data_IF_086204449220
#
_entry.id   IF_086204449220
#
_cell.length_a   1.000
_cell.length_b   1.000
_cell.length_c   1.000
_cell.angle_alpha   90.00
_cell.angle_beta   90.00
_cell.angle_gamma   90.00
#
_symmetry.space_group_name_H-M   'P 1'
#
loop_
_entity.id
_entity.type
_entity.pdbx_description
1 polymer ?
#
# COMPACT_ATOMS: atom_id res chain seq x y z
N UNK A 1 -0.32 78.67 8.33
CA UNK A 1 0.72 79.27 8.88
C UNK A 1 0.46 78.41 10.22
N UNK A 2 1.13 77.66 10.39
CA UNK A 2 2.36 77.58 11.34
C UNK A 2 1.78 76.89 12.68
N UNK A 3 2.38 75.45 13.19
CA UNK A 3 3.42 74.87 13.75
C UNK A 3 3.55 76.05 15.04
N UNK A 4 3.16 74.83 15.92
CA UNK A 4 4.47 74.18 17.08
C UNK A 4 3.50 73.55 18.24
N UNK A 5 4.15 72.23 18.28
CA UNK A 5 4.40 71.93 20.09
C UNK A 5 5.64 72.45 20.70
N UNK A 6 6.07 71.78 21.47
CA UNK A 6 5.66 70.20 22.10
C UNK A 6 5.57 70.13 23.68
N UNK A 7 4.99 69.18 24.11
CA UNK A 7 5.73 68.23 25.15
C UNK A 7 5.59 67.22 25.69
N UNK A 8 6.75 66.16 25.35
CA UNK A 8 6.85 65.16 26.01
C UNK A 8 6.29 64.38 27.45
N UNK A 9 5.73 63.35 27.80
CA UNK A 9 6.85 62.35 28.62
C UNK A 9 6.05 60.80 28.62
N UNK A 10 6.94 59.96 28.39
CA UNK A 10 6.61 58.50 28.51
C UNK A 10 5.75 57.75 29.63
N UNK A 11 5.23 57.25 29.81
CA UNK A 11 5.70 55.64 30.16
C UNK A 11 4.77 54.49 29.55
N UNK A 12 5.73 53.57 29.21
CA UNK A 12 5.95 52.37 28.93
C UNK A 12 5.10 51.51 29.02
N UNK A 13 4.18 51.04 28.49
CA UNK A 13 3.75 49.26 28.78
C UNK A 13 3.39 48.49 27.46
N UNK A 14 4.70 48.09 27.41
CA UNK A 14 4.89 46.82 26.95
C UNK A 14 3.96 45.43 26.12
N UNK A 15 3.98 45.86 24.88
CA UNK A 15 4.08 44.87 24.14
C UNK A 15 4.18 43.51 24.82
N UNK A 16 3.16 42.38 24.88
CA UNK A 16 3.15 40.70 25.01
C UNK A 16 1.35 40.26 24.25
N UNK A 17 1.33 40.76 23.12
CA UNK A 17 0.29 39.91 22.87
C UNK A 17 1.08 38.98 21.68
N UNK A 18 0.94 37.69 22.24
CA UNK A 18 0.91 36.18 21.64
C UNK A 18 1.36 35.94 20.37
N UNK A 19 2.58 35.93 19.82
CA UNK A 19 3.55 35.38 18.74
C UNK A 19 2.98 33.82 18.73
N UNK A 20 1.96 32.94 18.91
CA UNK A 20 1.39 31.54 18.92
C UNK A 20 0.34 31.32 17.31
N UNK A 21 0.36 32.52 16.91
CA UNK A 21 -0.68 32.54 15.64
C UNK A 21 0.06 31.87 14.11
N UNK A 22 1.10 31.72 14.15
CA UNK A 22 2.46 31.75 12.79
C UNK A 22 2.96 30.12 12.34
N UNK A 23 2.95 29.37 13.81
CA UNK A 23 3.39 28.07 13.50
C UNK A 23 2.69 27.12 13.02
N UNK A 24 1.09 27.65 12.64
CA UNK A 24 0.31 26.70 12.81
C UNK A 24 0.29 26.28 11.23
N UNK A 25 0.40 27.42 10.34
CA UNK A 25 0.25 26.86 8.76
C UNK A 25 1.56 26.60 7.71
N UNK A 26 2.56 26.50 8.40
CA UNK A 26 3.71 26.01 7.82
C UNK A 26 3.57 24.13 8.02
N UNK A 27 2.98 23.69 9.32
CA UNK A 27 2.81 22.33 9.39
C UNK A 27 1.78 21.29 8.52
N UNK A 28 0.86 22.31 8.08
CA UNK A 28 -0.48 21.73 7.53
C UNK A 28 0.15 21.08 6.00
N UNK A 29 0.52 22.19 5.41
CA UNK A 29 1.37 22.40 3.77
C UNK A 29 2.41 21.44 3.81
N UNK A 30 3.14 20.31 4.97
CA UNK A 30 3.95 19.68 4.80
C UNK A 30 3.24 18.29 4.72
N UNK A 31 2.37 17.63 5.46
CA UNK A 31 1.57 16.80 6.01
C UNK A 31 0.84 16.51 4.55
N UNK A 32 0.55 17.41 3.81
CA UNK A 32 -0.17 16.90 2.43
C UNK A 32 0.65 17.00 1.16
N UNK A 33 2.06 17.06 1.28
CA UNK A 33 2.92 16.80 0.07
C UNK A 33 3.36 15.38 0.93
N UNK A 34 3.12 14.81 2.12
CA UNK A 34 3.38 13.84 2.47
C UNK A 34 2.27 12.14 2.19
N UNK A 35 1.51 12.72 1.93
CA UNK A 35 -0.09 12.32 1.73
C UNK A 35 -0.49 11.94 0.13
N UNK A 36 -0.22 12.99 -0.68
CA UNK A 36 -0.03 12.60 -1.96
C UNK A 36 1.17 12.18 -2.42
N UNK A 37 2.82 12.65 -1.82
CA UNK A 37 3.65 11.94 -2.17
C UNK A 37 3.71 10.49 -2.08
N UNK A 38 3.02 9.84 -0.91
CA UNK A 38 3.50 8.41 -0.26
C UNK A 38 2.81 7.84 -1.80
N UNK A 39 1.63 8.14 -2.00
CA UNK A 39 0.59 7.90 -3.76
C UNK A 39 1.59 7.81 -4.36
N UNK A 40 2.66 8.71 -4.55
CA UNK A 40 3.39 9.07 -5.89
C UNK A 40 4.87 7.98 -5.55
N UNK A 41 5.50 8.08 -4.04
CA UNK A 41 6.85 7.56 -3.94
C UNK A 41 6.80 6.04 -2.94
N UNK A 42 5.61 4.88 -3.81
CA UNK A 42 5.92 3.81 -4.21
C UNK A 42 7.18 3.18 -3.85
N UNK A 43 8.44 3.62 -4.22
CA UNK A 43 9.90 3.78 -4.56
C UNK A 43 10.70 4.42 -3.39
N UNK A 44 10.37 4.75 -2.25
CA UNK A 44 10.87 5.39 -1.38
C UNK A 44 10.68 4.71 0.29
N UNK A 45 10.11 3.72 0.59
CA UNK A 45 9.78 3.43 1.35
C UNK A 45 11.02 2.29 1.80
N UNK A 46 11.45 2.39 2.29
CA UNK A 46 13.00 1.92 3.46
C UNK A 46 12.89 2.46 4.37
N UNK A 47 11.94 3.34 4.97
CA UNK A 47 12.18 3.65 6.42
C UNK A 47 11.00 4.42 7.25
N UNK A 48 10.08 3.60 6.70
CA UNK A 48 8.26 3.58 7.97
C UNK A 48 8.56 2.22 8.57
N UNK A 49 9.12 1.66 9.28
CA UNK A 49 8.96 1.29 10.35
C UNK A 49 7.80 1.26 11.10
N UNK A 50 6.77 0.64 11.12
CA UNK A 50 5.72 0.27 12.08
C UNK A 50 4.45 -0.02 11.08
N UNK A 51 3.98 -1.44 10.49
CA UNK A 51 3.16 -2.20 11.26
C UNK A 51 3.95 -3.17 11.45
N UNK A 52 4.31 -3.93 12.36
CA UNK A 52 5.27 -5.06 12.75
C UNK A 52 4.61 -6.37 12.56
N UNK A 53 4.66 -7.34 11.48
CA UNK A 53 4.38 -8.48 11.67
C UNK A 53 5.32 -8.95 12.84
N UNK A 54 4.83 -9.83 13.75
CA UNK A 54 5.70 -10.07 14.75
C UNK A 54 6.66 -11.58 14.45
N UNK A 55 7.91 -11.09 13.68
CA UNK A 55 9.08 -12.53 13.27
C UNK A 55 9.32 -11.80 14.36
N UNK A 56 10.23 -12.94 14.86
CA UNK A 56 11.28 -13.24 16.35
C UNK A 56 12.15 -12.03 16.63
N UNK A 57 12.39 -10.89 17.27
CA UNK A 57 13.58 -10.59 17.28
C UNK A 57 15.08 -10.10 17.35
N UNK A 58 14.89 -11.76 17.63
CA UNK A 58 16.35 -12.15 18.05
C UNK A 58 17.67 -13.08 16.68
N UNK A 59 17.23 -12.14 15.17
CA UNK A 59 18.01 -12.13 14.31
C UNK A 59 18.70 -11.10 13.69
N UNK A 60 18.55 -9.99 14.24
CA UNK A 60 19.29 -8.81 14.04
C UNK A 60 20.75 -8.89 13.99
N UNK A 61 22.02 -9.22 13.40
CA UNK A 61 22.64 -8.38 13.18
C UNK A 61 23.17 -7.24 13.43
N UNK A 62 23.49 -6.55 14.16
CA UNK A 62 23.72 -5.12 14.47
C UNK A 62 24.67 -4.45 12.80
N UNK A 63 23.50 -3.43 11.92
CA UNK A 63 24.23 -2.99 11.09
C UNK A 63 25.33 -1.68 10.99
N UNK A 64 26.54 -1.67 10.83
CA UNK A 64 27.07 -0.80 11.24
C UNK A 64 26.33 0.96 10.09
N UNK A 65 26.62 2.26 10.83
CA UNK A 65 26.00 3.14 9.73
C UNK A 65 26.72 3.38 8.66
N UNK A 66 26.29 3.21 7.21
CA UNK A 66 26.77 3.57 5.97
C UNK A 66 26.18 4.86 6.12
N UNK A 67 26.74 6.01 5.40
CA UNK A 67 26.72 7.51 5.15
C UNK A 67 26.38 6.99 3.22
N UNK A 68 25.00 7.78 3.38
CA UNK A 68 24.55 7.48 2.06
C UNK A 68 25.29 8.45 0.96
N UNK A 69 25.94 7.71 0.33
CA UNK A 69 26.41 8.80 -1.35
C UNK A 69 25.15 8.16 -2.49
N UNK A 70 24.58 9.01 -2.16
CA UNK A 70 23.23 9.29 -3.46
C UNK A 70 23.85 9.99 -5.01
N UNK A 71 24.60 9.11 -5.65
CA UNK A 71 24.29 9.39 -7.30
C UNK A 71 24.15 8.33 -8.03
N UNK A 72 22.50 8.55 -8.60
CA UNK A 72 21.54 7.97 -9.28
C UNK A 72 21.57 6.98 -9.38
N UNK A 73 20.45 5.90 -9.07
CA UNK A 73 19.49 4.92 -9.35
C UNK A 73 18.21 4.60 -8.46
N UNK A 74 17.08 5.33 -9.24
CA UNK A 74 15.32 5.14 -9.08
C UNK A 74 15.00 3.32 -9.04
N UNK A 75 14.81 2.62 -8.47
CA UNK A 75 14.57 1.00 -8.75
C UNK A 75 13.01 1.59 -9.99
N UNK A 76 13.12 1.27 -10.99
CA UNK A 76 12.00 1.62 -11.99
C UNK A 76 11.65 0.24 -12.24
N UNK A 77 10.56 -0.08 -12.81
CA UNK A 77 10.36 -1.52 -13.20
C UNK A 77 11.40 -2.17 -14.07
N UNK A 78 12.41 -1.39 -14.61
CA UNK A 78 13.47 -1.96 -14.93
C UNK A 78 14.74 -2.88 -13.85
N UNK A 79 14.18 -1.99 -12.69
CA UNK A 79 15.12 -2.92 -11.66
C UNK A 79 14.82 -4.32 -11.50
N UNK A 80 13.56 -5.03 -11.90
CA UNK A 80 13.41 -6.62 -12.20
C UNK A 80 13.97 -6.95 -13.99
N UNK A 81 14.51 -5.89 -14.60
CA UNK A 81 15.40 -6.20 -15.57
C UNK A 81 15.95 -5.55 -16.69
N UNK A 82 16.97 -4.64 -15.48
CA UNK A 82 17.96 -3.72 -16.11
C UNK A 82 19.03 -4.03 -15.34
N UNK A 83 19.53 -5.77 -15.25
CA UNK A 83 21.39 -5.59 -16.01
C UNK A 83 20.96 -5.06 -17.31
N UNK A 84 21.33 -3.76 -17.22
CA UNK A 84 21.52 -2.88 -18.73
C UNK A 84 22.00 -3.64 -20.06
N UNK A 85 20.91 -4.48 -20.63
CA UNK A 85 21.40 -5.35 -21.62
C UNK A 85 21.99 -4.61 -22.73
N UNK A 86 23.34 -3.99 -22.95
CA UNK A 86 24.12 -3.94 -23.76
C UNK A 86 24.00 -4.81 -24.92
N UNK A 87 23.45 -4.61 -25.94
CA UNK A 87 23.48 -5.92 -26.86
C UNK A 87 24.49 -5.64 -27.58
N UNK A 88 25.81 -5.60 -27.04
CA UNK A 88 27.21 -6.13 -27.85
C UNK A 88 27.27 -7.70 -27.94
N UNK A 89 26.95 -8.46 -29.05
CA UNK A 89 27.53 -9.59 -30.06
C UNK A 89 27.86 -10.51 -28.88
N UNK A 90 26.87 -11.97 -28.77
CA UNK A 90 27.69 -13.28 -28.09
C UNK A 90 27.96 -13.71 -27.01
N UNK A 91 27.01 -12.71 -26.06
CA UNK A 91 27.05 -13.00 -24.93
C UNK A 91 25.87 -13.19 -24.22
N UNK A 92 25.13 -14.79 -24.35
CA UNK A 92 23.61 -14.53 -23.50
C UNK A 92 24.36 -14.60 -21.89
N UNK A 93 24.27 -13.42 -21.40
CA UNK A 93 24.22 -13.63 -20.21
C UNK A 93 22.64 -14.19 -19.08
N UNK A 94 23.56 -14.95 -18.56
CA UNK A 94 22.46 -15.51 -17.56
C UNK A 94 21.98 -14.89 -16.61
N UNK A 95 20.53 -14.54 -16.53
CA UNK A 95 19.88 -14.31 -15.08
C UNK A 95 20.57 -14.62 -13.66
N UNK A 96 21.40 -13.97 -13.36
CA UNK A 96 22.28 -14.59 -11.95
C UNK A 96 21.36 -15.21 -11.24
N UNK A 97 20.87 -16.32 -11.05
CA UNK A 97 20.24 -17.33 -10.35
C UNK A 97 20.72 -16.79 -8.77
N UNK A 98 19.96 -16.72 -7.90
CA UNK A 98 20.67 -16.57 -6.63
C UNK A 98 20.85 -17.94 -5.95
N UNK A 99 21.83 -17.81 -5.60
CA UNK A 99 22.31 -19.20 -4.83
C UNK A 99 21.87 -19.91 -3.92
N UNK A 100 21.73 -20.80 -3.02
CA UNK A 100 21.55 -21.19 -1.86
C UNK A 100 22.25 -20.45 -1.17
N UNK A 101 21.90 -19.74 -0.14
CA UNK A 101 21.93 -19.21 0.97
C UNK A 101 22.63 -17.62 0.81
N UNK A 102 21.95 -17.22 -0.28
CA UNK A 102 21.44 -15.86 -0.41
C UNK A 102 20.28 -15.29 -0.31
N UNK A 103 19.85 -14.51 -0.14
CA UNK A 103 18.20 -13.83 0.46
C UNK A 103 17.58 -14.42 -0.65
N UNK A 104 15.66 -14.63 -0.23
CA UNK A 104 14.93 -15.44 -1.11
C UNK A 104 15.10 -14.05 -2.17
N UNK A 105 14.48 -14.23 -3.20
CA UNK A 105 13.59 -13.64 -4.49
C UNK A 105 12.07 -12.98 -3.88
N UNK A 106 11.82 -14.15 -3.36
CA UNK A 106 9.93 -14.22 -3.04
C UNK A 106 9.87 -12.99 -2.01
N UNK A 107 10.62 -13.30 -0.86
CA UNK A 107 10.40 -12.99 0.54
C UNK A 107 10.34 -11.12 0.38
N UNK A 108 11.39 -10.52 -0.86
CA UNK A 108 11.52 -9.06 -0.28
C UNK A 108 10.05 -8.87 -1.37
N UNK A 109 9.59 -9.35 -2.37
CA UNK A 109 8.37 -9.20 -3.17
C UNK A 109 7.28 -8.85 -1.99
N UNK A 110 7.12 -10.38 -1.19
CA UNK A 110 5.77 -10.68 -0.18
C UNK A 110 6.04 -8.88 0.61
N UNK A 111 7.22 -8.63 1.26
CA UNK A 111 7.83 -7.71 2.01
C UNK A 111 7.31 -5.94 1.66
N UNK A 112 7.74 -5.83 0.14
CA UNK A 112 7.16 -4.80 -0.36
C UNK A 112 5.82 -4.78 -0.81
N UNK A 113 5.12 -5.71 -1.28
CA UNK A 113 3.74 -5.69 -1.35
C UNK A 113 3.08 -5.21 -0.11
N UNK A 114 3.51 -5.81 1.16
CA UNK A 114 2.59 -5.27 2.27
C UNK A 114 3.10 -3.67 2.57
N UNK A 115 4.25 -3.53 2.25
CA UNK A 115 4.44 -2.08 2.57
C UNK A 115 3.54 -1.31 1.52
N UNK A 116 3.68 -1.76 0.08
CA UNK A 116 2.72 -1.07 -0.94
C UNK A 116 1.47 -0.90 0.16
N UNK A 117 0.32 -1.97 0.98
CA UNK A 117 -0.58 -1.92 1.79
C UNK A 117 -0.74 -1.38 2.16
N UNK A 118 0.32 -1.01 3.05
CA UNK A 118 0.49 -0.06 4.42
C UNK A 118 0.25 1.29 3.93
N UNK A 119 1.37 1.91 2.72
CA UNK A 119 1.52 2.87 2.16
C UNK A 119 0.18 3.49 1.76
N UNK A 120 -0.81 2.33 1.61
CA UNK A 120 -1.91 3.03 0.82
C UNK A 120 -3.14 3.67 1.72
N UNK A 121 -3.24 2.44 2.50
CA UNK A 121 -4.38 2.61 3.51
C UNK A 121 -3.81 3.23 4.95
N UNK A 122 -2.31 3.64 5.16
CA UNK A 122 -1.74 4.63 6.72
C UNK A 122 -2.02 6.55 6.28
N UNK A 123 -2.23 6.75 5.54
CA UNK A 123 -2.24 7.92 4.30
C UNK A 123 -3.56 8.57 5.28
N UNK A 124 -4.81 7.41 4.50
CA UNK A 124 -5.88 7.64 4.56
C UNK A 124 -6.70 7.68 6.11
N UNK A 125 -5.99 6.86 6.77
CA UNK A 125 -6.26 6.36 7.85
C UNK A 125 -6.16 8.21 9.20
N UNK A 126 -4.63 8.46 8.53
CA UNK A 126 -4.13 9.88 9.39
C UNK A 126 -4.93 11.18 8.84
N UNK A 127 -5.48 11.17 7.52
CA UNK A 127 -6.35 12.23 7.26
C UNK A 127 -7.86 12.37 7.77
N UNK A 128 -7.90 10.71 8.24
CA UNK A 128 -9.51 10.61 8.81
C UNK A 128 -9.11 11.52 10.34
N UNK A 129 -8.11 10.67 11.18
CA UNK A 129 -7.69 10.76 12.64
C UNK A 129 -7.01 12.66 12.33
N UNK A 130 -6.83 13.25 11.48
CA UNK A 130 -6.76 14.64 11.91
C UNK A 130 -7.92 15.56 11.56
N UNK A 131 -8.64 15.06 10.48
CA UNK A 131 -10.04 15.55 10.90
C UNK A 131 -10.84 15.52 11.92
N UNK A 132 -11.10 14.53 12.56
CA UNK A 132 -11.66 13.88 13.85
C UNK A 132 -11.16 14.47 14.80
N UNK A 133 -9.69 14.77 15.24
CA UNK A 133 -8.85 15.06 15.82
C UNK A 133 -8.81 16.73 16.36
N UNK A 134 -8.79 17.18 15.05
CA UNK A 134 -8.09 18.40 15.14
C UNK A 134 -9.43 19.18 14.62
N UNK A 135 -10.63 19.01 14.33
CA UNK A 135 -11.80 19.88 14.42
C UNK A 135 -13.13 19.16 14.93
N UNK A 136 -13.47 19.79 15.38
CA UNK A 136 -15.39 19.56 15.96
C UNK A 136 -16.50 19.22 15.38
N UNK A 137 -17.14 18.17 15.00
CA UNK A 137 -17.87 17.87 14.10
C UNK A 137 -18.82 18.97 13.85
N UNK A 138 -19.39 19.43 12.56
CA UNK A 138 -20.69 20.00 12.14
C UNK A 138 -21.84 19.84 12.44
N UNK A 139 -22.21 18.09 12.90
CA UNK A 139 -23.49 17.74 12.86
C UNK A 139 -22.75 16.40 14.08
N UNK A 140 -23.64 16.26 15.01
CA UNK A 140 -23.02 15.06 16.12
C UNK A 140 -24.58 15.01 16.29
N UNK A 141 -25.11 13.75 16.05
CA UNK A 141 -26.66 12.86 16.65
C UNK A 141 -26.12 11.77 17.22
N UNK A 142 -27.21 11.29 17.23
CA UNK A 142 -26.69 9.53 18.25
C UNK A 142 -26.26 8.63 17.22
N UNK A 143 -26.46 8.50 16.13
CA UNK A 143 -26.36 7.72 14.89
C UNK A 143 -25.35 8.45 14.00
N UNK A 144 -24.87 9.85 13.90
CA UNK A 144 -24.34 10.51 12.42
C UNK A 144 -24.02 11.39 13.42
N UNK A 145 -22.54 11.41 12.93
CA UNK A 145 -21.48 12.21 12.97
C UNK A 145 -20.59 13.24 11.84
N UNK A 146 -20.90 14.54 11.41
CA UNK A 146 -20.25 14.81 10.03
C UNK A 146 -19.37 15.95 10.55
N UNK A 147 -18.05 15.80 9.59
CA UNK A 147 -16.96 16.79 10.47
C UNK A 147 -16.84 17.23 8.65
N UNK A 148 -16.76 19.11 8.89
CA UNK A 148 -16.52 19.54 7.64
C UNK A 148 -15.09 20.53 7.71
N UNK A 149 -14.37 20.25 6.79
CA UNK A 149 -13.02 21.13 6.91
C UNK A 149 -12.61 21.73 5.58
N UNK A 150 -12.29 22.94 5.06
CA UNK A 150 -12.27 23.48 4.21
C UNK A 150 -10.31 23.72 4.18
N UNK A 151 -9.82 23.05 3.19
CA UNK A 151 -8.42 23.35 3.50
C UNK A 151 -8.05 23.63 1.63
N UNK A 152 -7.05 24.43 1.42
CA UNK A 152 -6.97 24.84 0.01
C UNK A 152 -8.25 25.13 -0.88
N UNK A 153 -7.63 24.43 -2.18
CA UNK A 153 -8.92 24.64 -3.25
C UNK A 153 -9.85 23.21 -2.77
N UNK A 154 -9.71 22.85 -1.77
CA UNK A 154 -10.95 21.24 -1.25
C UNK A 154 -11.81 21.79 -0.31
N UNK A 155 -12.87 21.75 -0.27
CA UNK A 155 -13.81 21.47 1.35
C UNK A 155 -14.24 19.85 1.17
N UNK A 156 -13.76 19.22 2.07
CA UNK A 156 -13.82 18.25 2.56
C UNK A 156 -15.11 18.00 3.86
N UNK A 157 -15.90 16.60 3.34
CA UNK A 157 -16.75 16.46 4.47
C UNK A 157 -16.60 14.85 4.65
N UNK A 158 -16.35 14.44 6.00
CA UNK A 158 -16.15 13.47 6.28
C UNK A 158 -17.82 12.79 7.13
N UNK A 159 -17.99 11.66 6.59
CA UNK A 159 -19.15 11.05 7.85
C UNK A 159 -18.69 10.09 8.22
N UNK A 160 -19.25 10.02 9.21
CA UNK A 160 -19.64 8.32 10.46
C UNK A 160 -20.53 8.29 10.60
N UNK A 161 -21.29 7.36 10.64
CA UNK A 161 -23.30 6.75 10.46
C UNK A 161 -22.67 5.12 11.15
N UNK A 162 -23.48 5.12 12.26
CA UNK A 162 -23.68 3.91 12.71
C UNK A 162 -25.32 2.72 12.26
N UNK A 163 -24.48 1.81 11.67
CA UNK A 163 -25.01 1.30 10.94
C UNK A 163 -26.88 0.70 11.64
N UNK A 164 -27.61 1.45 11.40
CA UNK A 164 -29.45 0.41 11.83
C UNK A 164 -29.41 -1.02 11.94
N UNK A 165 -28.78 -1.72 11.52
CA UNK A 165 -28.90 -2.97 11.20
C UNK A 165 -28.22 -4.24 12.05
N UNK A 166 -27.21 -3.21 12.16
CA UNK A 166 -25.76 -4.16 12.55
C UNK A 166 -24.78 -3.54 13.81
N UNK A 167 -25.50 -3.29 14.96
CA UNK A 167 -24.84 -2.75 15.91
C UNK A 167 -23.72 -2.54 15.84
N UNK A 168 -22.90 -1.15 16.34
CA UNK A 168 -21.31 -1.46 16.11
C UNK A 168 -20.91 -1.42 15.16
N UNK A 169 -21.42 -1.48 14.04
CA UNK A 169 -20.98 -0.95 12.56
C UNK A 169 -20.89 0.13 12.38
N UNK A 170 -19.62 0.91 11.90
CA UNK A 170 -19.82 2.15 11.72
C UNK A 170 -19.39 2.11 10.42
N UNK A 171 -20.00 2.64 9.18
CA UNK A 171 -19.80 3.42 7.95
C UNK A 171 -19.86 4.42 7.49
N UNK A 172 -18.45 4.91 6.94
CA UNK A 172 -18.29 5.97 6.58
C UNK A 172 -17.61 6.35 5.25
N UNK A 173 -17.82 7.79 4.93
CA UNK A 173 -17.49 8.41 3.56
C UNK A 173 -16.77 9.63 3.88
N UNK A 174 -15.10 9.68 3.23
CA UNK A 174 -14.65 11.14 2.88
C UNK A 174 -15.40 11.79 1.51
N UNK A 175 -15.81 12.89 1.56
CA UNK A 175 -16.24 13.42 -0.31
C UNK A 175 -15.42 14.68 0.15
N UNK A 176 -15.29 15.19 -1.19
CA UNK A 176 -14.50 16.83 -1.78
C UNK A 176 -14.98 17.36 -2.47
N UNK A 177 -15.26 18.53 -3.03
CA UNK A 177 -15.38 19.22 -3.67
C UNK A 177 -14.47 20.35 -3.74
N UNK A 178 -14.23 21.00 -5.19
CA UNK A 178 -13.34 22.33 -5.28
C UNK A 178 -13.92 23.49 -4.50
N UNK A 179 -13.22 24.26 -3.16
CA UNK A 179 -13.52 25.44 -2.71
C UNK A 179 -14.00 26.43 -3.92
N UNK A 180 -12.50 26.41 -4.73
CA UNK A 180 -12.85 27.49 -5.97
C UNK A 180 -13.60 27.26 -7.30
N UNK A 181 -14.53 26.59 -7.40
CA UNK A 181 -15.71 26.19 -8.11
C UNK A 181 -16.63 25.79 -7.78
N UNK A 182 -17.64 27.10 -7.95
CA UNK A 182 -19.12 26.57 -6.94
C UNK A 182 -19.91 25.20 -8.14
N UNK A 183 -19.59 25.15 -9.17
CA UNK A 183 -20.56 24.02 -10.28
C UNK A 183 -19.47 22.68 -9.67
N UNK A 184 -18.44 23.08 -9.09
CA UNK A 184 -17.96 21.33 -8.39
C UNK A 184 -18.71 20.74 -7.49
N UNK A 185 -19.31 19.27 -7.90
CA UNK A 185 -19.73 18.49 -7.37
C UNK A 185 -19.09 17.79 -6.17
N UNK A 186 -19.68 17.66 -4.64
CA UNK A 186 -18.77 16.53 -4.04
C UNK A 186 -19.10 15.25 -4.80
N UNK A 187 -17.70 14.29 -4.45
CA UNK A 187 -17.42 13.24 -5.19
C UNK A 187 -16.64 12.45 -3.49
N UNK A 188 -17.13 10.95 -3.76
CA UNK A 188 -16.34 9.96 -2.59
C UNK A 188 -14.76 10.27 -3.01
N UNK A 189 -14.06 10.05 -1.58
CA UNK A 189 -12.53 9.97 -1.71
C UNK A 189 -12.32 8.55 -1.32
N UNK A 190 -12.75 8.35 -0.18
CA UNK A 190 -12.21 7.29 0.63
C UNK A 190 -13.82 6.91 1.42
N UNK A 191 -14.54 5.63 1.42
CA UNK A 191 -15.65 5.05 1.75
C UNK A 191 -14.79 3.58 2.49
N UNK A 192 -15.78 3.26 3.06
CA UNK A 192 -16.06 1.90 3.70
C UNK A 192 -16.85 1.50 5.18
N UNK A 193 -16.61 0.83 5.65
CA UNK A 193 -17.31 0.12 7.29
C UNK A 193 -16.46 -0.15 7.90
N UNK A 194 -16.11 -0.32 9.17
CA UNK A 194 -15.43 -0.69 10.36
C UNK A 194 -16.40 -1.16 11.47
N UNK A 195 -16.65 -2.50 12.02
CA UNK A 195 -17.58 -3.26 13.43
C UNK A 195 -15.70 -3.51 14.10
N UNK A 196 -15.95 -2.88 15.03
CA UNK A 196 -14.79 -3.04 16.14
C UNK A 196 -14.91 -4.32 16.51
N UNK A 197 -14.03 -5.11 16.98
CA UNK A 197 -13.74 -6.57 17.87
C UNK A 197 -13.58 -5.65 19.43
N UNK A 198 -13.14 -7.01 20.23
CA UNK A 198 -12.49 -6.62 21.84
C UNK A 198 -11.07 -6.17 21.24
N UNK A 199 -10.29 -5.06 22.50
CA UNK A 199 -9.40 -5.19 22.06
C UNK A 199 -8.58 -6.01 22.86
N UNK A 200 -6.91 -6.31 22.34
CA UNK A 200 -6.26 -7.28 22.62
C UNK A 200 -5.32 -6.67 24.17
N UNK A 201 -4.85 -7.43 24.82
CA UNK A 201 -4.13 -7.18 26.25
C UNK A 201 -3.04 -6.20 26.01
N UNK A 202 -2.29 -6.22 24.59
CA UNK A 202 -1.56 -5.27 24.98
C UNK A 202 -2.14 -3.57 24.19
N UNK A 203 -3.74 -3.52 23.99
CA UNK A 203 -4.48 -2.26 24.16
C UNK A 203 -4.67 -2.26 22.41
N UNK A 204 -4.10 -3.23 21.54
CA UNK A 204 -4.65 -2.90 20.18
C UNK A 204 -6.34 -3.01 19.96
N UNK A 205 -6.50 -2.18 19.10
CA UNK A 205 -7.99 -2.59 18.39
C UNK A 205 -8.19 -3.45 17.52
N UNK A 206 -8.87 -5.10 17.85
CA UNK A 206 -9.50 -5.89 16.72
C UNK A 206 -10.74 -5.57 16.38
N UNK A 207 -10.87 -5.73 15.27
CA UNK A 207 -12.29 -5.99 14.32
C UNK A 207 -11.82 -6.05 12.80
N UNK A 208 -13.09 -6.12 12.13
CA UNK A 208 -13.33 -6.22 10.86
C UNK A 208 -13.52 -5.20 10.14
N UNK A 209 -13.57 -4.87 8.76
CA UNK A 209 -13.97 -3.59 8.01
C UNK A 209 -13.15 -3.60 6.46
N UNK A 210 -13.95 -2.60 5.94
CA UNK A 210 -12.88 -2.27 4.22
C UNK A 210 -13.10 -0.98 4.15
N UNK A 211 -11.77 -0.54 3.71
CA UNK A 211 -11.63 0.70 3.04
C UNK A 211 -11.40 0.71 1.18
N UNK A 212 -12.04 1.38 0.70
CA UNK A 212 -12.13 2.02 -0.48
C UNK A 212 -11.73 3.45 -0.91
N UNK A 213 -10.70 3.20 -1.68
CA UNK A 213 -10.32 4.38 -2.35
C UNK A 213 -10.64 4.93 -3.73
N UNK A 214 -11.26 6.13 -4.21
CA UNK A 214 -11.66 6.10 -5.37
C UNK A 214 -10.69 7.44 -6.18
N UNK A 215 -9.63 6.78 -6.41
CA UNK A 215 -8.51 7.83 -7.27
C UNK A 215 -9.20 8.58 -8.43
N UNK A 216 -9.81 7.73 -9.08
CA UNK A 216 -10.56 8.56 -10.52
C UNK A 216 -11.18 9.69 -10.10
N UNK A 217 -11.89 9.74 -8.84
CA UNK A 217 -12.75 10.83 -8.06
C UNK A 217 -11.82 12.17 -7.55
N UNK A 218 -10.73 11.70 -7.39
CA UNK A 218 -9.65 12.72 -6.95
C UNK A 218 -9.16 13.13 -7.94
N UNK A 219 -8.62 12.50 -9.10
CA UNK A 219 -7.97 13.06 -10.41
C UNK A 219 -9.29 13.65 -10.97
N UNK A 220 -10.04 13.44 -10.84
CA UNK A 220 -11.64 14.37 -11.45
C UNK A 220 -11.78 15.76 -10.88
N UNK A 221 -11.22 15.82 -9.33
CA UNK A 221 -11.66 17.10 -9.07
C UNK A 221 -10.33 17.95 -8.71
N UNK A 222 -9.20 17.47 -8.82
CA UNK A 222 -7.98 18.30 -9.28
C UNK A 222 -6.90 17.29 -10.57
N UNK A 223 -7.57 18.04 -11.81
CA UNK A 223 -6.95 17.50 -12.78
C UNK A 223 -5.13 17.70 -13.29
N UNK A 224 -5.04 18.69 -12.23
CA UNK A 224 -3.86 19.13 -12.30
C UNK A 224 -2.36 18.75 -11.44
N UNK A 225 -3.58 16.94 -10.40
CA UNK A 225 -2.80 16.30 -9.48
C UNK A 225 -1.98 15.59 -10.31
N UNK A 226 -0.80 14.72 -10.35
CA UNK A 226 -0.26 14.08 -11.51
C UNK A 226 -0.48 12.65 -10.55
N UNK A 227 -1.77 12.57 -9.63
CA UNK A 227 -1.75 11.26 -9.06
C UNK A 227 -2.10 10.17 -9.38
N UNK A 228 -2.32 8.89 -8.69
CA UNK A 228 -2.92 7.89 -9.24
C UNK A 228 -4.58 7.95 -9.39
N UNK A 229 -5.07 7.13 -10.85
CA UNK A 229 -6.26 7.04 -11.06
C UNK A 229 -6.25 5.18 -10.78
N UNK A 230 -8.33 4.98 -10.84
CA UNK A 230 -8.87 4.09 -10.57
C UNK A 230 -9.43 4.12 -9.18
N UNK A 231 -9.11 2.48 -8.94
CA UNK A 231 -10.26 2.21 -7.61
C UNK A 231 -9.27 1.10 -6.66
N UNK A 232 -8.90 1.51 -5.52
CA UNK A 232 -8.23 0.49 -4.32
C UNK A 232 -9.14 0.21 -3.61
N UNK A 233 -9.50 -1.11 -3.31
CA UNK A 233 -9.96 -1.16 -1.67
C UNK A 233 -9.03 -2.66 -0.65
N UNK A 234 -9.40 -2.20 0.43
CA UNK A 234 -8.69 -3.01 1.32
C UNK A 234 -9.90 -3.81 2.03
N UNK A 235 -10.27 -5.16 2.01
CA UNK A 235 -10.84 -5.81 2.96
C UNK A 235 -9.85 -5.90 4.22
N UNK A 236 -9.89 -6.03 5.53
CA UNK A 236 -9.33 -6.58 6.54
C UNK A 236 -10.17 -7.21 7.92
N UNK A 237 -9.61 -8.11 8.46
CA UNK A 237 -10.04 -9.03 10.23
C UNK A 237 -8.57 -8.61 10.67
N UNK A 238 -8.90 -8.49 11.69
CA UNK A 238 -8.12 -8.87 12.94
C UNK A 238 -8.41 -9.17 14.18
N UNK A 239 -8.04 -10.27 14.75
CA UNK A 239 -8.61 -10.84 16.19
C UNK A 239 -7.10 -10.96 16.52
N UNK A 240 -7.11 -11.97 17.78
CA UNK A 240 -6.09 -12.36 18.91
C UNK A 240 -5.72 -14.11 17.57
N UNK A 241 -6.60 -14.53 17.26
CA UNK A 241 -6.52 -15.77 16.56
C UNK A 241 -5.50 -15.47 15.41
N UNK A 242 -5.38 -14.03 14.64
CA UNK A 242 -4.43 -13.26 13.70
C UNK A 242 -5.06 -12.73 12.55
N UNK A 243 -4.61 -12.10 11.88
CA UNK A 243 -4.60 -11.17 10.60
C UNK A 243 -5.32 -11.48 9.39
N UNK A 244 -6.06 -11.25 8.39
CA UNK A 244 -6.83 -11.29 7.03
C UNK A 244 -6.63 -10.12 6.89
N UNK A 245 -6.23 -9.58 5.69
CA UNK A 245 -6.06 -8.58 4.64
C UNK A 245 -5.98 -8.82 3.37
N UNK A 246 -7.05 -8.39 2.63
CA UNK A 246 -7.27 -8.47 0.94
C UNK A 246 -7.04 -7.22 0.49
N UNK A 247 -6.76 -6.88 -0.28
CA UNK A 247 -6.44 -5.99 -1.07
C UNK A 247 -6.90 -5.86 -2.86
N UNK A 248 -7.29 -5.01 -2.93
CA UNK A 248 -7.82 -4.78 -4.58
C UNK A 248 -7.46 -3.82 -5.24
N UNK A 249 -6.92 -3.79 -6.44
CA UNK A 249 -7.02 -2.78 -7.31
C UNK A 249 -7.68 -2.97 -8.90
N UNK A 250 -8.28 -2.17 -9.03
CA UNK A 250 -9.23 -2.13 -10.63
C UNK A 250 -8.92 -0.84 -11.06
N UNK A 251 -8.59 -1.05 -12.32
CA UNK A 251 -7.89 0.13 -13.18
C UNK A 251 -6.92 0.87 -13.15
N UNK A 252 -6.34 0.37 -11.87
CA UNK A 252 -5.19 1.19 -10.87
C UNK A 252 -4.27 2.15 -11.79
N UNK A 253 -3.58 3.19 -11.77
CA UNK A 253 -2.78 3.39 -12.64
C UNK A 253 -1.94 4.39 -11.92
N UNK A 254 -0.62 4.25 -11.33
CA UNK A 254 0.72 4.87 -10.26
C UNK A 254 0.55 6.45 -10.79
N UNK A 255 0.35 6.58 -12.13
CA UNK A 255 0.75 7.88 -13.17
C UNK A 255 -0.15 7.98 -14.53
N UNK A 256 -0.05 9.01 -14.47
CA UNK A 256 -0.70 9.50 -15.23
C UNK A 256 -0.85 8.56 -17.01
N UNK A 257 0.27 8.47 -17.33
CA UNK A 257 0.85 7.64 -18.53
C UNK A 257 1.43 6.49 -17.72
N UNK A 258 1.31 5.90 -16.80
CA UNK A 258 1.23 4.94 -16.32
C UNK A 258 0.01 3.37 -17.17
N UNK A 259 0.54 2.22 -17.77
CA UNK A 259 -0.53 1.12 -18.04
C UNK A 259 -1.40 0.82 -16.72
N UNK A 260 -3.05 0.48 -16.67
CA UNK A 260 -3.78 0.46 -16.40
C UNK A 260 -3.56 -1.08 -15.53
N UNK A 261 -3.23 -1.59 -14.36
CA UNK A 261 -3.05 -2.55 -13.71
C UNK A 261 -4.71 -3.36 -12.88
N UNK A 262 -4.56 -4.12 -12.90
CA UNK A 262 -5.74 -5.06 -11.89
C UNK A 262 -4.98 -6.29 -10.92
N UNK A 263 -4.75 -5.74 -10.08
CA UNK A 263 -4.10 -6.68 -8.45
C UNK A 263 -4.75 -7.03 -7.49
N UNK A 264 -4.48 -8.57 -7.20
CA UNK A 264 -5.26 -8.88 -5.85
C UNK A 264 -4.77 -9.63 -4.93
N UNK A 265 -4.56 -8.84 -3.71
CA UNK A 265 -3.32 -9.75 -2.53
C UNK A 265 -4.27 -10.08 -1.64
N UNK A 266 -3.75 -10.95 -1.27
CA UNK A 266 -4.62 -11.64 -0.01
C UNK A 266 -3.53 -12.28 1.10
N UNK A 267 -3.41 -11.69 2.34
CA UNK A 267 -2.53 -12.17 3.35
C UNK A 267 -3.39 -12.51 4.64
N UNK A 268 -2.93 -13.71 5.03
CA UNK A 268 -3.03 -14.35 6.62
C UNK A 268 -2.00 -14.65 7.28
N UNK A 269 -2.18 -14.13 8.53
CA UNK A 269 -1.42 -14.39 9.37
C UNK A 269 -2.11 -15.27 10.69
N UNK A 270 -1.47 -16.14 11.06
CA UNK A 270 -1.70 -16.81 12.13
C UNK A 270 -0.76 -17.23 12.79
N UNK A 271 -0.77 -17.76 14.18
CA UNK A 271 0.03 -17.85 15.26
C UNK A 271 1.38 -19.24 14.70
N UNK A 272 0.53 -19.98 13.68
CA UNK A 272 1.69 -21.03 13.08
C UNK A 272 2.32 -21.09 11.90
N UNK A 273 1.75 -19.48 11.45
CA UNK A 273 2.26 -18.93 10.15
C UNK A 273 1.86 -18.08 9.45
N UNK A 274 1.78 -18.23 8.18
CA UNK A 274 1.12 -16.87 7.31
C UNK A 274 1.05 -17.57 5.78
N UNK A 275 0.26 -17.43 4.94
CA UNK A 275 -0.32 -17.00 3.68
C UNK A 275 -0.37 -16.02 2.87
N UNK A 276 0.46 -16.01 1.94
CA UNK A 276 0.22 -15.00 0.72
C UNK A 276 -0.20 -15.20 -0.33
N UNK A 277 -0.93 -14.68 -1.11
CA UNK A 277 -1.16 -14.70 -2.67
C UNK A 277 -1.19 -13.31 -3.31
N UNK A 278 -0.90 -13.50 -4.18
CA UNK A 278 -0.73 -12.26 -5.54
C UNK A 278 -1.12 -12.44 -6.77
N UNK A 279 -2.63 -12.14 -7.40
CA UNK A 279 -2.53 -11.90 -9.10
C UNK A 279 -2.48 -10.42 -9.04
N UNK A 280 -1.80 -10.41 -10.54
CA UNK A 280 -1.58 -9.21 -11.04
C UNK A 280 -1.76 -9.22 -12.33
N UNK A 281 -2.46 -8.80 -13.18
CA UNK A 281 -2.80 -8.24 -14.52
C UNK A 281 -2.68 -7.20 -15.18
N UNK A 282 -2.03 -7.49 -16.24
CA UNK A 282 -1.77 -6.36 -16.95
C UNK A 282 -2.27 -6.53 -18.52
N UNK A 283 -3.69 -4.97 -18.53
CA UNK A 283 -3.89 -5.32 -19.48
C UNK A 283 -3.42 -4.79 -20.88
N UNK A 284 -3.09 -6.19 -21.76
CA UNK A 284 -2.73 -6.18 -22.80
C UNK A 284 -2.75 -4.94 -23.90
N UNK A 285 -1.39 -4.70 -23.78
CA UNK A 285 -2.25 -3.26 -25.02
C UNK A 285 -1.69 -3.81 -26.35
N UNK A 286 -2.47 -3.75 -27.43
CA UNK A 286 -2.44 -4.73 -28.80
C UNK A 286 -0.79 -4.35 -29.34
N UNK A 287 0.40 -3.20 -28.93
CA UNK A 287 1.68 -3.30 -29.47
C UNK A 287 2.67 -3.84 -28.81
N UNK A 288 2.17 -4.36 -27.08
CA UNK A 288 3.21 -4.56 -26.23
C UNK A 288 2.95 -6.32 -26.16
N UNK A 289 3.92 -6.90 -26.60
CA UNK A 289 3.90 -8.33 -26.37
C UNK A 289 4.16 -9.03 -24.78
N UNK A 290 3.73 -8.15 -23.76
CA UNK A 290 4.40 -7.82 -22.04
C UNK A 290 3.58 -9.24 -21.66
N UNK A 291 4.03 -9.69 -20.33
CA UNK A 291 3.78 -10.21 -19.37
C UNK A 291 1.95 -9.75 -19.19
N UNK A 292 1.34 -10.93 -18.77
CA UNK A 292 -0.18 -10.44 -19.09
C UNK A 292 -0.89 -10.87 -17.39
N UNK A 293 -0.25 -11.87 -17.03
CA UNK A 293 -0.61 -12.10 -15.63
C UNK A 293 0.60 -12.87 -15.01
N UNK A 294 1.02 -12.53 -13.46
CA UNK A 294 1.54 -13.06 -12.67
C UNK A 294 1.28 -13.19 -11.26
N UNK A 295 0.70 -14.77 -11.22
CA UNK A 295 0.91 -14.99 -10.00
C UNK A 295 1.55 -15.91 -8.58
N UNK A 296 1.51 -15.06 -7.74
CA UNK A 296 2.48 -16.11 -6.82
C UNK A 296 2.02 -16.18 -5.21
N UNK A 297 2.05 -17.64 -5.06
CA UNK A 297 1.29 -18.24 -3.97
C UNK A 297 2.40 -18.37 -2.75
N UNK A 298 2.59 -17.90 -1.46
CA UNK A 298 3.74 -18.67 -0.76
C UNK A 298 3.18 -18.84 0.88
N UNK A 299 3.66 -19.57 1.56
CA UNK A 299 3.28 -19.51 2.50
C UNK A 299 4.71 -20.23 3.42
N UNK A 300 4.50 -19.78 4.66
CA UNK A 300 5.71 -19.81 6.01
C UNK A 300 5.26 -20.36 7.10
N UNK A 301 5.83 -20.93 8.39
CA UNK A 301 5.65 -21.16 9.36
C UNK A 301 5.90 -20.18 10.16
N UNK A 302 5.49 -20.52 11.85
CA UNK A 302 5.93 -19.55 12.63
C UNK A 302 7.42 -18.85 12.83
N UNK A 303 8.19 -19.77 12.53
CA UNK A 303 9.77 -19.62 12.67
C UNK A 303 10.25 -18.91 11.65
N UNK A 304 9.18 -18.90 10.27
CA UNK A 304 9.87 -17.98 9.37
C UNK A 304 10.45 -18.92 8.11
N UNK A 305 10.12 -20.16 8.10
CA UNK A 305 10.92 -20.86 6.91
C UNK A 305 9.52 -20.86 6.22
N UNK A 306 9.83 -20.85 4.51
CA UNK A 306 8.67 -21.01 3.48
C UNK A 306 8.85 -21.55 2.49
N UNK A 307 8.01 -21.45 1.66
CA UNK A 307 8.04 -22.09 0.38
C UNK A 307 7.41 -21.19 -0.71
N UNK A 308 7.49 -20.33 -2.13
CA UNK A 308 6.47 -19.92 -2.84
C UNK A 308 6.44 -20.38 -4.14
N UNK A 309 5.82 -20.25 -4.91
CA UNK A 309 5.16 -20.41 -6.54
C UNK A 309 5.12 -19.45 -6.88
N UNK A 310 5.77 -19.00 -7.97
CA UNK A 310 5.61 -17.64 -8.67
C UNK A 310 4.89 -18.14 -9.99
N UNK A 311 4.42 -17.74 -11.19
CA UNK A 311 4.04 -18.38 -12.01
C UNK A 311 3.30 -17.13 -13.08
N UNK A 312 4.30 -16.83 -14.32
CA UNK A 312 4.16 -16.32 -14.91
C UNK A 312 3.34 -16.75 -16.36
N UNK A 313 2.47 -15.99 -17.27
CA UNK A 313 1.80 -16.19 -18.04
C UNK A 313 1.59 -14.90 -19.07
N UNK A 314 1.87 -15.57 -20.71
CA UNK A 314 1.44 -14.62 -21.77
C UNK A 314 1.05 -15.08 -22.74
N UNK A 315 -0.04 -14.54 -23.22
CA UNK A 315 -0.99 -14.55 -24.19
C UNK A 315 -0.25 -15.45 -25.42
N UNK A 316 1.44 -14.81 -25.81
CA UNK A 316 1.89 -14.98 -27.40
C UNK A 316 2.89 -16.58 -26.71
N UNK A 317 2.63 -17.06 -25.76
CA UNK A 317 3.22 -18.43 -25.20
C UNK A 317 2.36 -19.44 -24.61
N UNK A 318 2.13 -20.49 -25.20
CA UNK A 318 1.00 -21.59 -23.99
C UNK A 318 2.14 -22.15 -22.94
N UNK A 319 3.38 -21.54 -23.12
CA UNK A 319 4.12 -22.19 -22.06
C UNK A 319 4.18 -21.03 -20.98
N UNK A 320 4.19 -21.05 -19.82
CA UNK A 320 4.20 -20.96 -17.70
C UNK A 320 5.70 -20.54 -17.94
N UNK A 321 6.26 -19.60 -16.89
CA UNK A 321 7.29 -19.46 -16.26
C UNK A 321 7.12 -19.47 -15.12
N UNK A 322 7.42 -20.72 -14.38
CA UNK A 322 7.56 -21.21 -13.33
C UNK A 322 8.40 -20.80 -12.65
N UNK A 323 8.62 -20.07 -11.21
CA UNK A 323 9.88 -20.03 -10.12
C UNK A 323 8.82 -20.51 -8.74
N UNK A 324 9.55 -21.70 -8.12
CA UNK A 324 9.39 -22.48 -6.85
C UNK A 324 10.53 -22.19 -5.90
N UNK A 325 10.33 -21.78 -5.07
CA UNK A 325 11.31 -21.38 -4.17
C UNK A 325 11.35 -21.65 -2.73
N UNK A 326 11.68 -22.37 -1.71
CA UNK A 326 11.63 -22.67 -0.75
C UNK A 326 13.01 -21.54 0.18
N UNK A 327 12.63 -21.11 1.61
CA UNK A 327 13.75 -20.53 2.44
C UNK A 327 13.57 -20.94 3.76
N UNK A 328 14.83 -20.69 4.71
CA UNK A 328 14.98 -21.02 5.80
C UNK A 328 14.34 -19.84 6.93
N UNK A 329 14.56 -20.06 8.16
CA UNK A 329 13.89 -19.25 9.24
C UNK A 329 14.70 -17.46 9.34
N UNK A 330 15.63 -17.59 8.07
CA UNK A 330 17.19 -16.30 7.91
C UNK A 330 16.74 -15.93 6.81
N UNK A 331 15.65 -16.81 6.42
CA UNK A 331 14.86 -15.65 4.96
C UNK A 331 15.91 -16.51 3.58
N UNK A 332 17.14 -16.85 3.84
CA UNK A 332 18.04 -17.48 2.90
C UNK A 332 17.21 -18.97 1.55
N UNK A 333 17.44 -18.49 1.02
CA UNK A 333 17.25 -19.61 -0.45
C UNK A 333 17.73 -20.68 -0.04
N UNK A 334 16.91 -21.89 0.56
CA UNK A 334 17.60 -23.46 0.60
C UNK A 334 17.42 -24.30 -0.38
N UNK A 335 16.34 -24.05 -1.47
CA UNK A 335 15.68 -24.24 -2.99
C UNK A 335 15.35 -23.37 -3.84
N UNK A 336 15.34 -24.07 -5.12
CA UNK A 336 14.59 -22.91 -6.06
C UNK A 336 14.74 -24.25 -7.43
N UNK A 337 13.21 -24.04 -8.23
CA UNK A 337 13.32 -23.76 -9.18
C UNK A 337 12.72 -23.48 -10.62
N UNK A 338 13.10 -23.60 -11.88
CA UNK A 338 12.47 -22.56 -12.47
C UNK A 338 12.34 -23.48 -13.90
N UNK A 339 10.57 -22.79 -14.29
CA UNK A 339 10.62 -23.96 -15.65
C UNK A 339 9.73 -22.99 -16.80
N UNK A 340 9.83 -23.30 -17.76
CA UNK A 340 10.65 -23.75 -18.54
C UNK A 340 12.19 -22.84 -18.54
N UNK A 341 13.40 -23.46 -18.62
CA UNK A 341 14.63 -23.20 -19.24
C UNK A 341 14.87 -23.41 -20.65
N UNK A 342 14.56 -22.30 -21.17
CA UNK A 342 15.76 -22.21 -22.28
C UNK A 342 16.72 -22.69 -23.13
N UNK A 343 16.95 -23.36 -23.49
CA UNK A 343 16.10 -24.45 -24.68
C UNK A 343 15.19 -25.61 -24.43
N UNK A 344 15.33 -25.97 -23.61
CA UNK A 344 14.23 -27.23 -22.77
C UNK A 344 14.87 -27.99 -21.56
N UNK A 345 14.14 -27.06 -20.37
CA UNK A 345 14.93 -27.81 -19.17
C UNK A 345 14.01 -27.26 -17.83
N UNK A 346 14.54 -27.68 -16.34
CA UNK A 346 14.84 -27.51 -15.64
C UNK A 346 15.65 -26.83 -14.96
N UNK A 347 15.56 -25.64 -14.50
CA UNK A 347 16.95 -25.12 -13.41
C UNK A 347 16.45 -25.67 -11.95
N UNK A 348 17.38 -26.18 -11.23
CA UNK A 348 17.01 -26.81 -9.72
C UNK A 348 18.46 -26.24 -9.03
N UNK A 349 18.40 -25.14 -7.76
CA UNK A 349 19.58 -25.13 -6.75
C UNK A 349 19.12 -25.64 -5.64
N UNK A 350 19.92 -26.22 -5.04
CA UNK A 350 19.91 -26.75 -3.54
C UNK A 350 18.99 -28.30 -3.93
N UNK A 351 18.40 -28.57 -2.57
CA UNK A 351 17.77 -29.80 -2.78
C UNK A 351 16.49 -29.77 -1.97
N UNK A 352 15.56 -30.37 -2.84
CA UNK A 352 14.04 -29.77 -1.95
C UNK A 352 13.64 -30.17 -0.74
N UNK A 353 14.49 -31.63 -0.67
CA UNK A 353 14.53 -31.81 1.04
C UNK A 353 14.72 -30.97 2.38
N UNK A 354 15.63 -29.95 1.54
CA UNK A 354 15.98 -28.52 2.69
C UNK A 354 14.88 -27.41 2.54
N UNK A 355 13.52 -28.02 1.99
CA UNK A 355 12.73 -27.38 2.08
C UNK A 355 11.57 -27.84 3.66
N UNK A 356 12.08 -28.73 4.08
CA UNK A 356 11.49 -29.59 5.37
C UNK A 356 10.37 -29.94 5.31
N UNK A 357 9.50 -29.07 5.94
CA UNK A 357 7.86 -29.53 6.01
C UNK A 357 7.25 -28.93 4.50
N UNK A 358 7.73 -28.15 3.75
CA UNK A 358 7.57 -27.66 2.40
C UNK A 358 7.34 -28.53 1.83
N UNK A 359 8.60 -29.84 1.69
CA UNK A 359 9.14 -30.44 0.39
C UNK A 359 7.99 -31.18 -0.12
N UNK A 360 6.89 -31.23 0.38
CA UNK A 360 5.90 -31.87 -0.07
C UNK A 360 4.94 -31.47 -1.55
N UNK A 361 4.25 -31.52 -1.77
CA UNK A 361 3.13 -31.21 -3.04
C UNK A 361 3.43 -29.71 -3.33
N UNK A 362 3.71 -29.65 -4.96
CA UNK A 362 3.27 -28.34 -5.47
C UNK A 362 2.54 -27.40 -4.88
N UNK A 363 2.52 -25.87 -4.15
CA UNK A 363 1.04 -24.91 -4.03
C UNK A 363 0.51 -25.50 -5.11
N UNK A 364 -0.93 -25.49 -5.33
CA UNK A 364 -1.87 -25.24 -6.52
C UNK A 364 -2.27 -24.04 -6.24
N UNK A 365 -1.36 -22.71 -7.46
CA UNK A 365 -2.09 -21.68 -7.77
C UNK A 365 -3.10 -22.02 -7.92
N UNK A 366 -4.55 -21.60 -7.37
CA UNK A 366 -5.73 -21.49 -8.19
C UNK A 366 -5.91 -20.66 -9.66
N UNK A 367 -6.49 -21.03 -10.67
CA UNK A 367 -7.07 -20.65 -11.59
C UNK A 367 -7.88 -19.11 -11.23
N UNK A 368 -7.49 -18.11 -10.60
CA UNK A 368 -8.50 -16.57 -10.48
C UNK A 368 -9.15 -16.19 -11.79
N UNK A 369 -10.57 -16.38 -11.46
CA UNK A 369 -11.38 -16.25 -12.82
C UNK A 369 -11.27 -14.40 -12.73
N UNK A 370 -11.74 -13.64 -13.84
CA UNK A 370 -11.47 -12.54 -13.79
C UNK A 370 -12.40 -11.78 -12.55
N UNK A 371 -11.56 -10.59 -11.83
CA UNK A 371 -12.67 -10.01 -10.38
C UNK A 371 -13.21 -9.07 -11.70
N UNK A 372 -14.33 -9.48 -11.81
CA UNK A 372 -15.27 -8.99 -12.11
C UNK A 372 -15.54 -7.45 -11.05
N UNK A 373 -16.08 -6.39 -11.68
CA UNK A 373 -16.30 -5.33 -11.08
C UNK A 373 -17.53 -5.54 -9.60
N UNK A 374 -18.27 -6.49 -9.98
CA UNK A 374 -19.36 -6.74 -8.97
C UNK A 374 -18.60 -7.63 -7.66
N UNK A 375 -17.61 -7.91 -8.42
CA UNK A 375 -16.84 -9.06 -6.94
C UNK A 375 -16.08 -7.73 -5.99
N UNK A 376 -16.29 -6.68 -6.32
CA UNK A 376 -15.74 -5.59 -5.32
C UNK A 376 -16.86 -5.27 -4.22
N UNK A 377 -16.22 -5.97 -3.01
CA UNK A 377 -16.59 -5.89 -1.73
C UNK A 377 -17.69 -4.74 -2.18
N UNK A 378 -19.05 -5.16 -2.17
CA UNK A 378 -20.19 -4.10 -1.99
C UNK A 378 -20.27 -3.04 -0.56
N UNK A 379 -19.75 -1.84 -0.99
CA UNK A 379 -20.70 -1.04 -0.16
C UNK A 379 -22.30 -1.14 -0.04
N UNK A 380 -22.80 -1.29 1.15
CA UNK A 380 -24.16 -0.80 1.16
C UNK A 380 -24.43 0.82 0.60
N UNK A 381 -25.11 1.12 -0.21
CA UNK A 381 -25.06 2.32 0.04
C UNK A 381 -26.42 2.48 0.58
N UNK A 382 -26.07 3.02 2.18
CA UNK A 382 -27.27 3.74 2.91
C UNK A 382 -27.97 4.97 1.94
N UNK A 383 -28.91 4.57 2.15
CA UNK A 383 -29.99 5.24 1.06
C UNK A 383 -30.45 6.58 2.27
#
# INVERSE_FOLDING_TARGET
>A
MEFMGPHEEELEMTSRRSTHQRDGLRRSGALWWCVLGASLWAGCIAESAHPQPDFPEDAILEPEPLEPSFEDEVPTLESLGESSVSVDGDGMETMGQPLVGETSRIVPAIRGGLAVANAMVTPGLELLRAITRDHAPILSDADVTVWRVEEGVAVYTFFLEEDEQEARRYNYALLARRSDDPRSTSRVLLSGFFKPGPRTDDGRQTGEGVLRYEYSNLRALFPESQGPTGVGSVAFRVSEEGQELVLFFFNFRAARDAEPLNARYNYTLRPEGGVFSFILRLEAVAESPGLEELRTLAAWDAEGRGRARSVLSSPLSDAELTLDECWDDRQAQVWSRWTPVVPEGEANDGAREACGAFAGDDPVVEESRPVAADELPSIPTGR
#
